data_IF_324384325849
#
_entry.id   IF_324384325849
#
_cell.length_a   1.000
_cell.length_b   1.000
_cell.length_c   1.000
_cell.angle_alpha   90.00
_cell.angle_beta   90.00
_cell.angle_gamma   90.00
#
_symmetry.space_group_name_H-M   'P 1'
#
loop_
_entity.id
_entity.type
_entity.pdbx_description
1 polymer ?
#
# COMPACT_ATOMS: atom_id res chain seq x y z
N UNK A 1 -61.36 -59.15 68.10
CA UNK A 1 -61.00 -59.50 66.68
C UNK A 1 -60.58 -57.96 66.15
N UNK A 2 -61.34 -57.73 65.62
CA UNK A 2 -61.63 -56.14 64.68
C UNK A 2 -61.07 -54.83 65.48
N UNK A 3 -61.24 -54.99 66.37
CA UNK A 3 -60.70 -54.01 67.89
C UNK A 3 -59.35 -53.92 68.05
N UNK A 4 -58.79 -54.74 68.20
CA UNK A 4 -56.86 -54.90 68.22
C UNK A 4 -56.51 -55.01 67.26
N UNK A 5 -56.56 -55.50 65.81
CA UNK A 5 -56.39 -54.44 64.52
C UNK A 5 -56.07 -52.91 64.05
N UNK A 6 -57.64 -52.74 64.69
CA UNK A 6 -57.33 -50.77 64.61
C UNK A 6 -56.39 -50.09 65.25
N UNK A 7 -56.21 -50.52 66.46
CA UNK A 7 -55.10 -50.31 67.46
C UNK A 7 -53.73 -50.53 66.94
N UNK A 8 -53.74 -51.84 66.44
CA UNK A 8 -52.61 -52.02 65.75
C UNK A 8 -52.00 -50.91 64.50
N UNK A 9 -53.11 -50.70 63.81
CA UNK A 9 -53.25 -49.62 62.48
C UNK A 9 -52.30 -48.26 62.62
N UNK A 10 -53.64 -47.80 63.46
CA UNK A 10 -53.09 -46.58 64.16
C UNK A 10 -51.59 -45.84 64.52
N UNK A 11 -50.98 -46.93 65.64
CA UNK A 11 -49.46 -46.73 65.98
C UNK A 11 -48.53 -47.10 64.79
N UNK A 12 -48.75 -47.52 63.79
CA UNK A 12 -48.26 -48.13 62.71
C UNK A 12 -48.02 -46.84 61.94
N UNK A 13 -49.66 -46.01 61.79
CA UNK A 13 -49.37 -44.74 61.13
C UNK A 13 -48.82 -43.53 61.82
N UNK A 14 -48.64 -43.61 62.99
CA UNK A 14 -47.74 -42.61 63.66
C UNK A 14 -46.35 -42.90 63.72
N UNK A 15 -45.60 -44.09 63.70
CA UNK A 15 -44.80 -44.13 63.64
C UNK A 15 -43.83 -43.70 62.08
N UNK A 16 -44.84 -44.62 60.94
CA UNK A 16 -44.44 -44.06 59.46
C UNK A 16 -44.79 -42.30 59.53
N UNK A 17 -45.31 -41.70 59.95
CA UNK A 17 -45.61 -39.94 59.99
C UNK A 17 -44.14 -39.58 60.96
N UNK A 18 -43.74 -40.09 62.00
CA UNK A 18 -42.69 -39.51 62.40
C UNK A 18 -41.83 -39.39 61.70
N UNK A 19 -40.90 -40.91 60.54
CA UNK A 19 -40.26 -41.71 59.76
C UNK A 19 -39.68 -40.32 58.79
N UNK A 20 -41.56 -40.51 58.54
CA UNK A 20 -41.28 -39.38 57.02
C UNK A 20 -40.68 -37.94 57.37
N UNK A 21 -41.32 -37.36 58.99
CA UNK A 21 -41.13 -36.33 59.65
C UNK A 21 -39.61 -35.78 59.68
N UNK A 22 -38.69 -36.55 60.31
CA UNK A 22 -37.31 -36.62 60.56
C UNK A 22 -36.44 -36.77 59.22
N UNK A 23 -37.04 -37.70 57.93
CA UNK A 23 -36.60 -37.83 56.53
C UNK A 23 -36.27 -36.30 56.05
N UNK A 24 -37.74 -35.74 56.16
CA UNK A 24 -37.85 -34.29 55.25
C UNK A 24 -37.21 -33.17 56.40
N UNK A 25 -37.14 -33.11 57.85
CA UNK A 25 -36.33 -32.46 58.54
C UNK A 25 -34.47 -32.46 58.11
N UNK A 26 -34.16 -33.78 57.49
CA UNK A 26 -33.14 -34.23 57.19
C UNK A 26 -32.45 -33.53 55.96
N UNK A 27 -33.55 -33.60 55.19
CA UNK A 27 -33.40 -33.00 53.49
C UNK A 27 -33.11 -31.45 53.80
N UNK A 28 -34.21 -31.40 54.16
CA UNK A 28 -34.65 -29.40 55.04
C UNK A 28 -33.03 -28.92 55.59
N UNK A 29 -32.81 -29.71 56.53
CA UNK A 29 -31.34 -29.57 56.93
C UNK A 29 -29.93 -29.46 56.02
N UNK A 30 -30.07 -30.38 55.23
CA UNK A 30 -29.03 -30.29 54.00
C UNK A 30 -29.54 -29.76 53.21
N UNK A 31 -30.43 -28.96 52.49
CA UNK A 31 -30.68 -28.10 51.44
C UNK A 31 -30.10 -26.70 51.56
N UNK A 32 -30.30 -26.55 53.06
CA UNK A 32 -29.91 -24.98 52.98
C UNK A 32 -28.26 -25.35 53.66
N UNK A 33 -27.64 -25.64 53.31
CA UNK A 33 -25.97 -26.41 53.50
C UNK A 33 -25.59 -26.36 52.12
N UNK A 34 -26.27 -26.78 51.34
CA UNK A 34 -26.05 -27.12 49.52
C UNK A 34 -25.85 -25.85 48.76
N UNK A 35 -27.36 -24.80 49.54
CA UNK A 35 -27.49 -23.80 48.91
C UNK A 35 -26.50 -22.61 48.98
N UNK A 36 -25.84 -22.58 50.61
CA UNK A 36 -24.64 -21.91 50.69
C UNK A 36 -23.64 -22.18 50.26
N UNK A 37 -22.86 -23.14 50.03
CA UNK A 37 -21.99 -23.47 49.14
C UNK A 37 -21.81 -23.39 47.72
N UNK A 38 -23.77 -23.55 47.34
CA UNK A 38 -23.67 -22.93 46.16
C UNK A 38 -23.61 -21.40 45.32
N UNK A 39 -24.21 -21.28 46.57
CA UNK A 39 -24.01 -19.69 46.23
C UNK A 39 -22.52 -18.76 46.36
N UNK A 40 -21.67 -19.62 47.73
CA UNK A 40 -20.13 -19.24 47.84
C UNK A 40 -19.66 -19.53 46.70
N UNK A 41 -19.65 -20.68 45.72
CA UNK A 41 -18.70 -21.21 44.80
C UNK A 41 -18.94 -19.96 43.59
N UNK A 42 -20.66 -20.01 43.22
CA UNK A 42 -21.27 -19.26 42.16
C UNK A 42 -20.64 -17.57 42.20
N UNK A 43 -20.33 -17.14 43.41
CA UNK A 43 -19.96 -15.81 43.57
C UNK A 43 -18.46 -16.04 43.67
N UNK A 44 -17.63 -16.95 43.88
CA UNK A 44 -15.83 -17.12 43.67
C UNK A 44 -15.76 -16.65 41.72
N UNK A 45 -16.93 -18.02 41.13
CA UNK A 45 -16.82 -18.03 39.88
C UNK A 45 -16.84 -16.65 39.18
N UNK A 46 -17.75 -15.89 39.55
CA UNK A 46 -18.15 -14.46 38.60
C UNK A 46 -17.34 -13.93 39.21
N UNK A 47 -16.54 -13.58 40.57
CA UNK A 47 -15.42 -12.79 40.70
C UNK A 47 -14.27 -12.85 40.09
N UNK A 48 -14.01 -14.15 39.40
CA UNK A 48 -12.88 -14.79 39.00
C UNK A 48 -13.06 -14.71 37.12
N UNK A 49 -14.01 -14.75 36.72
CA UNK A 49 -14.68 -14.15 35.48
C UNK A 49 -14.72 -12.78 35.75
N UNK A 50 -15.23 -11.79 35.94
CA UNK A 50 -15.00 -10.55 36.43
C UNK A 50 -13.42 -9.71 35.91
N UNK A 51 -12.32 -10.84 36.60
CA UNK A 51 -10.84 -9.98 36.83
C UNK A 51 -10.15 -10.64 35.35
N UNK A 52 -10.66 -11.89 35.01
CA UNK A 52 -10.15 -12.14 34.00
C UNK A 52 -10.58 -11.52 32.74
N UNK A 53 -11.85 -10.77 32.55
CA UNK A 53 -12.34 -10.05 31.25
C UNK A 53 -11.97 -8.73 31.60
N UNK A 54 -11.69 -8.10 32.68
CA UNK A 54 -10.96 -6.42 32.84
C UNK A 54 -9.54 -7.13 32.46
N UNK A 55 -8.46 -7.95 32.66
CA UNK A 55 -6.94 -8.17 32.35
C UNK A 55 -7.32 -8.32 30.53
N UNK A 56 -7.84 -8.87 30.38
CA UNK A 56 -8.53 -8.74 28.83
C UNK A 56 -8.66 -7.59 28.30
N UNK A 57 -9.58 -6.71 28.66
CA UNK A 57 -10.04 -5.77 28.67
C UNK A 57 -8.74 -4.42 28.23
N UNK A 58 -7.63 -4.63 29.62
CA UNK A 58 -6.62 -3.85 29.62
C UNK A 58 -5.41 -4.35 28.55
N UNK A 59 -5.15 -5.92 28.24
CA UNK A 59 -4.26 -6.13 27.14
C UNK A 59 -4.85 -5.80 26.14
N UNK A 60 -5.99 -6.14 25.08
CA UNK A 60 -6.78 -5.66 24.30
C UNK A 60 -6.55 -3.75 24.02
N UNK A 61 -6.82 -2.88 25.12
CA UNK A 61 -6.49 -1.16 24.99
C UNK A 61 -4.97 -1.15 24.63
N UNK A 62 -4.03 -1.87 25.34
CA UNK A 62 -2.41 -1.44 25.43
C UNK A 62 -2.08 -2.21 23.35
N UNK A 63 -2.89 -3.45 23.18
CA UNK A 63 -2.71 -3.59 21.78
C UNK A 63 -3.17 -2.81 20.66
N UNK A 64 -4.65 -2.31 21.06
CA UNK A 64 -5.15 -1.01 20.19
C UNK A 64 -4.19 0.10 20.27
N UNK A 65 -3.64 0.51 21.54
CA UNK A 65 -3.05 1.88 21.27
C UNK A 65 -2.19 1.65 19.92
N UNK A 66 -1.23 0.49 20.52
CA UNK A 66 0.25 0.06 20.12
C UNK A 66 -0.07 0.01 18.39
N UNK A 67 -1.34 -0.03 17.82
CA UNK A 67 -1.80 -0.09 16.77
C UNK A 67 -1.66 0.78 16.06
N UNK A 68 -2.42 1.46 16.81
CA UNK A 68 -2.84 2.88 16.66
C UNK A 68 -1.78 3.78 16.50
N UNK A 69 -0.65 3.65 16.89
CA UNK A 69 0.59 4.16 16.75
C UNK A 69 1.29 4.03 15.62
N UNK A 70 1.24 2.66 15.44
CA UNK A 70 1.95 1.81 14.25
C UNK A 70 1.47 2.30 13.05
N UNK A 71 -0.21 2.51 12.92
CA UNK A 71 -1.15 3.00 11.87
C UNK A 71 -0.46 4.50 11.60
N UNK A 72 -0.69 5.06 12.74
CA UNK A 72 -0.36 7.21 12.94
C UNK A 72 0.87 6.70 12.50
N UNK A 73 1.86 6.38 12.19
CA UNK A 73 3.25 6.63 11.97
C UNK A 73 3.20 6.29 10.43
N UNK A 74 2.63 5.02 10.23
CA UNK A 74 2.22 4.34 8.35
C UNK A 74 1.76 5.53 7.39
N UNK A 75 0.88 6.51 8.16
CA UNK A 75 -0.27 7.35 7.62
C UNK A 75 0.55 8.76 7.28
N UNK A 76 1.67 8.86 8.67
CA UNK A 76 2.99 9.92 8.10
C UNK A 76 3.75 9.60 7.30
N UNK A 77 4.37 8.65 7.28
CA UNK A 77 5.00 8.11 6.27
C UNK A 77 4.62 8.06 4.66
N UNK A 78 3.22 7.56 4.68
CA UNK A 78 2.30 7.82 3.14
C UNK A 78 1.90 9.35 2.82
N UNK A 79 2.17 9.49 3.62
CA UNK A 79 1.86 11.24 3.41
C UNK A 79 2.72 12.03 2.67
N UNK A 80 4.25 11.99 3.17
CA UNK A 80 5.65 12.43 2.57
C UNK A 80 5.41 11.52 1.49
N UNK A 81 4.96 10.31 1.41
CA UNK A 81 5.51 9.27 -0.11
C UNK A 81 4.54 10.07 -1.01
N UNK A 82 3.53 10.57 -0.71
CA UNK A 82 2.59 11.14 -2.30
C UNK A 82 3.18 12.15 -2.25
N UNK A 83 3.75 13.03 -1.57
CA UNK A 83 4.38 14.69 -1.64
C UNK A 83 5.36 14.11 -2.77
N UNK A 84 6.45 13.29 -2.46
CA UNK A 84 7.45 12.80 -3.65
C UNK A 84 6.76 12.52 -4.98
N UNK A 85 5.68 11.85 -4.92
CA UNK A 85 4.64 11.63 -6.22
C UNK A 85 4.78 12.28 -6.79
N UNK A 86 4.11 13.53 -6.55
CA UNK A 86 3.67 15.05 -6.89
C UNK A 86 4.95 15.52 -7.43
N UNK A 87 6.28 15.65 -6.64
CA UNK A 87 7.68 16.06 -7.41
C UNK A 87 7.81 15.34 -8.31
N UNK A 88 7.66 14.32 -8.64
CA UNK A 88 8.25 13.23 -9.53
C UNK A 88 6.90 14.02 -11.06
N UNK A 89 5.74 14.11 -10.62
CA UNK A 89 5.00 14.07 -11.84
C UNK A 89 5.08 15.43 -12.64
N UNK A 90 5.31 16.42 -11.77
CA UNK A 90 5.57 17.83 -12.02
C UNK A 90 7.41 17.99 -12.49
N UNK A 91 8.48 17.30 -12.58
CA UNK A 91 9.45 16.89 -13.45
C UNK A 91 8.93 16.20 -14.35
N UNK A 92 8.20 15.18 -14.73
CA UNK A 92 8.13 14.71 -15.92
C UNK A 92 7.06 15.62 -17.11
N UNK A 93 6.32 16.09 -16.33
CA UNK A 93 5.59 17.81 -16.78
C UNK A 93 6.71 18.73 -17.66
N UNK A 94 7.48 18.70 -16.98
CA UNK A 94 8.71 19.60 -16.97
C UNK A 94 9.35 19.18 -17.88
N UNK A 95 9.95 18.38 -18.13
CA UNK A 95 10.90 17.55 -19.19
C UNK A 95 9.94 17.17 -20.63
N UNK A 96 8.53 17.24 -20.67
CA UNK A 96 7.86 16.95 -21.75
C UNK A 96 7.73 17.68 -22.40
N UNK A 97 7.56 19.23 -21.82
CA UNK A 97 7.52 20.85 -22.49
C UNK A 97 8.37 21.01 -23.74
N UNK A 98 7.47 20.93 -25.32
CA UNK A 98 8.01 20.94 -26.35
C UNK A 98 9.33 22.05 -26.17
N UNK A 99 9.10 23.07 -25.97
CA UNK A 99 9.96 24.54 -25.39
C UNK A 99 11.30 24.08 -24.92
N UNK A 100 11.05 23.50 -23.72
CA UNK A 100 12.71 23.14 -23.08
C UNK A 100 13.25 22.08 -23.49
N UNK A 101 12.56 20.94 -23.74
CA UNK A 101 13.20 19.76 -24.76
C UNK A 101 14.00 20.29 -25.94
N UNK A 102 13.65 21.47 -26.71
CA UNK A 102 14.13 22.45 -27.53
C UNK A 102 15.14 22.47 -27.16
N UNK A 103 15.36 23.78 -26.31
CA UNK A 103 16.24 24.52 -25.45
C UNK A 103 17.27 23.62 -25.16
N UNK A 104 16.88 22.82 -24.48
CA UNK A 104 18.13 21.59 -23.32
C UNK A 104 18.44 20.95 -24.83
N UNK A 105 17.99 20.20 -26.04
CA UNK A 105 18.66 19.64 -26.90
C UNK A 105 19.04 20.75 -27.48
N UNK A 106 19.20 21.31 -28.26
CA UNK A 106 20.13 22.54 -28.76
C UNK A 106 21.26 23.01 -28.22
N UNK A 107 21.51 22.81 -26.63
CA UNK A 107 22.51 23.51 -25.37
C UNK A 107 23.10 22.13 -25.58
N UNK A 108 22.80 20.39 -25.47
CA UNK A 108 23.28 19.44 -25.72
C UNK A 108 24.08 19.34 -26.89
N UNK A 109 23.66 19.54 -28.15
CA UNK A 109 24.02 19.62 -29.83
C UNK A 109 25.21 20.49 -29.29
N UNK A 110 25.06 21.66 -28.82
CA UNK A 110 26.29 22.65 -29.22
C UNK A 110 27.58 21.95 -27.90
N UNK A 111 27.32 21.74 -26.80
CA UNK A 111 27.92 21.05 -26.01
C UNK A 111 28.74 19.68 -26.51
N UNK A 112 27.84 19.11 -27.36
CA UNK A 112 28.33 17.80 -27.83
C UNK A 112 29.27 18.12 -29.22
N UNK A 113 28.57 18.83 -29.87
CA UNK A 113 29.67 19.59 -31.13
C UNK A 113 31.02 20.27 -31.01
N UNK A 114 30.70 21.23 -29.96
CA UNK A 114 32.35 21.67 -29.33
C UNK A 114 32.85 20.56 -28.45
N UNK A 115 32.55 19.45 -28.22
CA UNK A 115 33.73 18.85 -27.72
C UNK A 115 34.11 17.69 -28.90
N UNK A 116 33.78 17.66 -29.89
CA UNK A 116 33.92 16.35 -30.55
C UNK A 116 34.56 17.19 -32.11
N UNK A 117 34.26 18.66 -32.48
CA UNK A 117 35.04 18.98 -33.22
C UNK A 117 35.44 20.52 -33.08
N UNK A 118 36.43 20.64 -33.91
CA UNK A 118 37.17 22.16 -33.88
C UNK A 118 36.59 23.24 -33.60
N UNK A 119 36.57 24.22 -32.93
CA UNK A 119 35.86 25.57 -32.90
C UNK A 119 35.99 26.93 -34.55
N UNK A 120 36.63 26.17 -35.35
CA UNK A 120 36.31 26.65 -36.92
C UNK A 120 35.64 25.98 -37.79
N UNK A 121 35.06 24.87 -37.26
CA UNK A 121 34.37 23.80 -38.36
C UNK A 121 32.93 23.73 -38.65
N UNK A 122 32.45 24.62 -37.03
CA UNK A 122 31.24 24.40 -37.19
C UNK A 122 30.50 26.25 -36.59
N UNK A 123 29.24 26.20 -37.03
CA UNK A 123 28.46 27.42 -37.25
C UNK A 123 27.10 26.76 -36.01
N UNK A 124 26.92 27.49 -34.66
CA UNK A 124 25.50 27.13 -34.43
C UNK A 124 24.95 28.14 -34.56
N UNK A 125 23.91 28.21 -34.85
CA UNK A 125 22.24 28.98 -35.29
C UNK A 125 22.80 29.90 -36.90
N UNK A 126 23.00 29.07 -37.61
CA UNK A 126 23.47 29.80 -38.80
C UNK A 126 21.88 29.80 -39.62
N UNK A 127 22.28 31.08 -40.00
CA UNK A 127 20.86 31.78 -41.15
C UNK A 127 21.78 31.97 -42.57
N UNK A 128 20.82 30.85 -43.56
CA UNK A 128 21.17 31.25 -44.54
C UNK A 128 20.38 32.23 -45.73
N UNK A 129 21.08 32.37 -46.44
CA UNK A 129 20.82 33.60 -47.40
C UNK A 129 19.70 33.45 -47.68
N UNK A 130 18.90 32.55 -48.01
CA UNK A 130 17.09 32.40 -48.36
C UNK A 130 16.25 32.34 -46.65
N UNK A 131 17.10 32.77 -46.33
CA UNK A 131 16.17 32.78 -44.58
C UNK A 131 15.92 31.47 -43.68
N UNK A 132 16.40 30.48 -44.31
CA UNK A 132 16.18 29.10 -43.58
C UNK A 132 17.28 29.37 -42.01
N UNK A 133 17.06 29.31 -41.26
CA UNK A 133 17.82 28.56 -39.79
C UNK A 133 17.93 27.70 -39.12
N UNK A 134 18.87 27.04 -39.31
CA UNK A 134 19.51 25.49 -38.79
C UNK A 134 20.11 25.89 -37.19
N UNK A 135 20.18 24.92 -36.46
CA UNK A 135 20.83 24.34 -35.25
C UNK A 135 22.04 24.78 -34.65
N UNK A 136 22.63 23.69 -36.04
CA UNK A 136 24.03 23.99 -36.55
C UNK A 136 24.62 23.52 -37.74
N UNK A 137 25.40 24.17 -38.05
CA UNK A 137 26.42 23.99 -39.85
C UNK A 137 27.34 23.21 -39.55
N UNK A 138 27.53 22.01 -39.83
CA UNK A 138 29.35 21.67 -40.06
C UNK A 138 30.17 22.18 -41.01
N UNK A 139 31.12 22.68 -41.43
CA UNK A 139 32.02 23.12 -42.76
C UNK A 139 32.72 21.77 -42.50
N UNK A 140 32.81 21.10 -43.86
CA UNK A 140 33.75 20.11 -44.40
C UNK A 140 33.69 19.96 -45.78
N UNK A 141 34.94 19.34 -46.21
CA UNK A 141 35.54 19.70 -47.42
C UNK A 141 34.48 19.38 -48.93
N UNK A 142 33.31 18.55 -48.68
CA UNK A 142 32.06 18.55 -49.21
C UNK A 142 31.04 19.52 -49.23
N UNK A 143 31.36 20.63 -48.78
CA UNK A 143 30.48 21.30 -48.15
C UNK A 143 29.99 21.51 -46.74
N UNK A 144 28.83 21.87 -46.86
CA UNK A 144 27.92 22.29 -45.61
C UNK A 144 27.58 21.41 -44.79
N UNK A 145 27.31 21.02 -43.68
CA UNK A 145 26.07 19.90 -43.24
C UNK A 145 25.59 20.43 -42.50
N UNK A 146 24.09 21.14 -42.20
CA UNK A 146 23.18 21.43 -41.87
C UNK A 146 22.71 20.17 -40.62
N UNK A 147 22.95 20.40 -39.06
CA UNK A 147 22.36 19.68 -38.22
C UNK A 147 21.29 20.33 -37.13
N UNK A 148 20.04 19.95 -37.76
CA UNK A 148 18.67 20.14 -36.30
C UNK A 148 18.46 18.85 -35.75
N UNK A 149 18.79 20.26 -34.31
CA UNK A 149 17.91 19.69 -32.82
C UNK A 149 17.00 18.64 -32.62
N UNK A 150 15.99 18.37 -33.80
CA UNK A 150 14.62 18.16 -34.02
C UNK A 150 14.88 16.55 -34.20
N UNK A 151 15.89 16.02 -33.86
CA UNK A 151 16.44 14.18 -34.30
C UNK A 151 14.23 14.14 -33.97
N UNK A 152 14.39 13.14 -34.38
CA UNK A 152 12.85 12.33 -34.20
C UNK A 152 13.23 11.00 -32.81
N UNK A 153 13.12 11.25 -31.65
CA UNK A 153 13.84 10.07 -31.10
C UNK A 153 13.00 9.07 -30.97
N UNK A 154 11.47 9.23 -31.31
CA UNK A 154 10.40 7.91 -31.43
C UNK A 154 11.53 6.71 -32.22
N UNK A 155 11.94 7.39 -33.34
CA UNK A 155 12.31 6.36 -34.63
C UNK A 155 13.92 6.32 -34.59
N UNK A 156 14.67 6.81 -33.51
CA UNK A 156 16.01 6.23 -32.63
C UNK A 156 15.74 5.16 -31.77
N UNK A 157 15.21 5.57 -31.42
CA UNK A 157 14.40 4.26 -30.25
C UNK A 157 13.70 3.49 -30.92
N UNK A 158 12.92 3.19 -32.01
CA UNK A 158 12.64 2.15 -32.36
C UNK A 158 13.50 1.66 -33.72
N UNK A 159 14.01 2.28 -34.00
CA UNK A 159 15.51 1.98 -34.95
C UNK A 159 16.18 0.82 -33.76
N UNK A 160 16.28 1.07 -32.24
CA UNK A 160 17.58 0.37 -31.53
C UNK A 160 16.85 -0.21 -30.81
N UNK A 161 15.28 -0.25 -29.93
CA UNK A 161 14.97 -1.57 -29.40
C UNK A 161 13.28 -1.72 -29.81
N UNK A 162 13.40 -1.75 -31.38
CA UNK A 162 12.09 -2.53 -31.81
C UNK A 162 11.99 -3.64 -32.05
N UNK A 163 11.01 -4.23 -31.29
CA UNK A 163 10.71 -5.87 -31.09
C UNK A 163 10.88 -6.99 -32.73
N UNK A 164 11.00 -6.18 -34.15
CA UNK A 164 10.99 -7.19 -35.36
C UNK A 164 11.73 -6.10 -36.03
N UNK A 165 12.32 -6.94 -36.85
CA UNK A 165 13.57 -6.64 -37.81
C UNK A 165 13.22 -5.75 -39.00
N UNK A 166 11.81 -5.82 -39.05
CA UNK A 166 11.04 -5.00 -40.42
C UNK A 166 10.44 -3.42 -39.58
N UNK A 167 10.49 -3.28 -38.39
CA UNK A 167 10.14 -2.24 -37.30
C UNK A 167 11.38 -1.40 -37.68
N UNK A 168 12.79 -2.08 -37.14
CA UNK A 168 13.68 -1.40 -36.84
C UNK A 168 13.84 -0.59 -38.54
N UNK A 169 13.82 -1.44 -39.55
CA UNK A 169 14.37 -1.11 -40.76
C UNK A 169 13.60 -0.10 -41.52
N UNK A 170 12.20 0.28 -40.91
CA UNK A 170 11.25 0.82 -42.13
C UNK A 170 11.51 2.26 -40.72
N UNK A 171 11.61 2.16 -39.42
CA UNK A 171 12.47 3.29 -38.82
C UNK A 171 13.49 4.11 -38.87
N UNK A 172 14.55 3.04 -39.81
CA UNK A 172 15.85 3.26 -39.80
C UNK A 172 15.91 4.26 -41.78
N UNK A 173 14.74 3.99 -42.42
CA UNK A 173 14.78 4.60 -43.27
C UNK A 173 13.92 6.04 -42.89
N UNK A 174 12.95 5.95 -42.26
CA UNK A 174 12.30 7.00 -41.70
C UNK A 174 13.01 7.95 -41.64
N UNK A 175 14.22 7.95 -40.27
CA UNK A 175 15.20 8.35 -39.72
C UNK A 175 16.00 8.91 -40.76
N UNK A 176 16.38 8.19 -42.24
CA UNK A 176 17.32 8.82 -42.92
C UNK A 176 16.41 10.00 -43.50
N UNK A 177 15.33 9.66 -44.07
CA UNK A 177 14.65 10.90 -44.86
C UNK A 177 14.40 11.52 -44.32
N UNK A 178 14.13 11.91 -43.02
CA UNK A 178 14.15 13.50 -42.30
C UNK A 178 15.49 14.29 -41.83
N UNK A 179 16.57 13.64 -42.34
CA UNK A 179 18.17 14.42 -42.21
C UNK A 179 18.10 15.31 -43.80
N UNK A 180 17.95 15.86 -43.66
CA UNK A 180 18.15 16.97 -44.87
C UNK A 180 19.61 17.24 -45.08
N UNK A 181 20.84 16.89 -45.97
CA UNK A 181 21.38 18.09 -46.48
C UNK A 181 20.96 19.68 -46.68
N UNK A 182 21.76 20.54 -46.49
CA UNK A 182 21.54 21.75 -46.97
C UNK A 182 22.49 21.82 -48.45
N UNK A 183 21.73 22.28 -49.22
CA UNK A 183 22.36 22.52 -50.61
C UNK A 183 22.36 23.56 -50.77
#
# INVERSE_FOLDING_TARGET
MVVLYYESMDTLLVIVSIVIGFILLYVLLRFERINQAVSESIRGQTGDVAKMLQMNTRQLNERLDTASQVIGDLKKNLGEMSEVGKGIRSLQEFLQSPKLRGNIGEQVLADMIGQTFPKKSFHLQYAFRSGAKVDAVLETDAGLLCIDSKFPMENFTLMHKGETEEVRNDAKKDFVRKKRFCQ
#
